data_IF_883141158167
#
_entry.id   IF_883141158167
#
_cell.length_a   1.000
_cell.length_b   1.000
_cell.length_c   1.000
_cell.angle_alpha   90.00
_cell.angle_beta   90.00
_cell.angle_gamma   90.00
#
_symmetry.space_group_name_H-M   'P 1'
#
loop_
_entity.id
_entity.type
_entity.pdbx_description
1 polymer ?
#
# COMPACT_ATOMS: atom_id res chain seq x y z
N UNK A 1 -10.11 -1.11 1.50
CA UNK A 1 -9.63 -0.18 2.53
C UNK A 1 -9.84 -0.77 3.89
N UNK A 2 -9.24 -1.59 4.53
CA UNK A 2 -9.30 -2.25 6.11
C UNK A 2 -8.34 -1.44 7.51
N UNK A 3 -9.76 -1.55 8.00
CA UNK A 3 -9.84 -0.37 9.46
C UNK A 3 -10.04 -1.03 10.44
N UNK A 4 -8.82 -0.61 11.80
CA UNK A 4 -9.09 -1.62 13.15
C UNK A 4 -9.98 -0.92 13.85
N UNK A 5 -11.40 -1.94 14.09
CA UNK A 5 -11.91 -1.26 15.70
C UNK A 5 -11.46 -1.86 17.07
N UNK A 6 -11.26 -0.90 17.95
CA UNK A 6 -11.02 -1.42 19.03
C UNK A 6 -12.83 -1.45 19.95
N UNK A 7 -12.97 -2.52 19.79
CA UNK A 7 -14.57 -2.60 20.95
C UNK A 7 -13.64 -3.25 21.73
N UNK A 8 -14.12 -2.20 23.39
CA UNK A 8 -13.55 -2.26 24.67
C UNK A 8 -13.73 -3.37 25.39
N UNK A 9 -13.70 -4.30 25.11
CA UNK A 9 -13.35 -5.67 25.76
C UNK A 9 -12.22 -6.71 25.81
N UNK A 10 -11.13 -6.74 26.90
CA UNK A 10 -10.14 -7.45 26.77
C UNK A 10 -9.36 -8.80 25.93
N UNK A 11 -8.23 -8.67 25.65
CA UNK A 11 -7.85 -9.76 25.12
C UNK A 11 -8.26 -10.32 24.19
N UNK A 12 -7.31 -10.35 22.63
CA UNK A 12 -7.11 -10.98 21.54
C UNK A 12 -8.03 -10.62 20.34
N UNK A 13 -7.32 -10.12 19.43
CA UNK A 13 -8.42 -10.01 18.29
C UNK A 13 -8.96 -9.02 17.81
N UNK A 14 -8.42 -7.64 17.68
CA UNK A 14 -9.54 -6.89 17.12
C UNK A 14 -9.26 -7.25 15.81
N UNK A 15 -11.13 -6.78 15.73
CA UNK A 15 -11.87 -6.57 14.49
C UNK A 15 -11.31 -6.01 13.14
N UNK A 16 -11.11 -6.66 12.02
CA UNK A 16 -10.76 -5.49 11.22
C UNK A 16 -12.25 -5.21 10.48
N UNK A 17 -12.14 -3.80 10.20
CA UNK A 17 -13.33 -3.36 8.92
C UNK A 17 -12.89 -3.03 7.91
N UNK A 18 -13.92 -3.64 6.76
CA UNK A 18 -13.44 -3.48 5.25
C UNK A 18 -14.55 -1.90 5.41
N UNK A 19 -13.61 -1.09 4.78
CA UNK A 19 -14.37 0.00 4.35
C UNK A 19 -14.49 0.58 2.91
N UNK A 20 -15.52 0.85 2.16
CA UNK A 20 -15.00 1.75 0.62
C UNK A 20 -14.77 2.96 0.59
N UNK A 21 -13.34 3.55 0.49
CA UNK A 21 -12.73 4.60 0.31
C UNK A 21 -12.42 5.11 -1.22
N UNK A 22 -12.41 6.39 -1.47
CA UNK A 22 -11.95 7.24 -2.79
C UNK A 22 -10.36 6.92 -2.52
N UNK A 23 -10.10 6.31 -3.89
CA UNK A 23 -8.57 6.26 -3.95
C UNK A 23 -7.70 8.08 -4.07
N UNK A 24 -6.77 8.39 -3.17
CA UNK A 24 -6.36 9.36 -3.53
C UNK A 24 -6.65 10.71 -2.32
N UNK A 25 -5.91 10.89 -1.90
CA UNK A 25 -5.93 12.30 -0.85
C UNK A 25 -6.20 13.49 -1.94
N UNK A 26 -7.03 14.45 -1.25
CA UNK A 26 -7.72 15.49 -2.11
C UNK A 26 -5.83 16.17 -1.86
N UNK A 27 -5.74 17.01 -3.43
CA UNK A 27 -4.23 17.48 -3.81
C UNK A 27 -4.22 19.11 -2.91
N UNK A 28 -3.14 19.16 -2.55
CA UNK A 28 -2.93 20.44 -1.72
C UNK A 28 -3.10 21.69 -2.40
N UNK A 29 -2.93 21.73 -3.52
CA UNK A 29 -3.43 23.02 -4.19
C UNK A 29 -4.91 22.39 -5.40
N UNK A 30 -6.06 23.71 -5.49
CA UNK A 30 -6.94 23.23 -6.30
C UNK A 30 -7.25 22.86 -7.42
N UNK A 31 -5.64 22.92 -7.88
CA UNK A 31 -5.85 22.68 -9.93
C UNK A 31 -5.07 21.57 -9.21
N UNK A 32 -4.55 20.35 -8.43
CA UNK A 32 -3.89 19.56 -8.59
C UNK A 32 -4.26 18.03 -8.67
N UNK A 33 -3.74 16.97 -8.94
CA UNK A 33 -4.11 15.61 -9.19
C UNK A 33 -4.10 14.73 -7.97
N UNK A 34 -5.24 14.19 -7.79
CA UNK A 34 -5.09 13.54 -6.02
C UNK A 34 -3.76 12.81 -6.26
N UNK A 35 -3.53 13.06 -4.65
CA UNK A 35 -2.04 12.09 -4.02
C UNK A 35 -2.14 10.69 -3.85
N UNK A 36 -2.41 9.88 -4.99
CA UNK A 36 -2.56 8.45 -4.67
C UNK A 36 -0.92 7.81 -4.32
N UNK A 37 -0.45 7.98 -4.48
CA UNK A 37 1.15 7.16 -3.52
C UNK A 37 2.11 8.79 -2.73
N UNK A 38 2.35 7.91 -1.71
CA UNK A 38 3.30 8.91 -0.62
C UNK A 38 4.51 8.29 -0.45
N UNK A 39 5.16 8.68 -0.42
CA UNK A 39 7.00 8.22 0.48
C UNK A 39 6.54 7.99 1.47
N UNK A 40 7.43 6.94 1.88
CA UNK A 40 7.61 6.49 3.14
C UNK A 40 8.76 7.01 3.77
N UNK A 41 9.68 7.34 3.02
CA UNK A 41 11.32 6.67 3.45
C UNK A 41 11.17 8.61 4.79
N UNK A 42 11.36 8.50 5.86
CA UNK A 42 11.94 9.55 6.67
C UNK A 42 10.71 9.71 7.96
N UNK A 43 9.55 9.20 7.28
CA UNK A 43 8.22 9.50 7.60
C UNK A 43 7.88 8.96 8.81
N UNK A 44 6.73 8.85 9.73
CA UNK A 44 5.89 8.75 10.52
C UNK A 44 4.69 9.10 10.61
N UNK A 45 3.71 7.70 10.72
CA UNK A 45 2.68 7.90 10.48
C UNK A 45 1.78 7.42 11.63
N UNK A 46 1.20 8.03 12.73
CA UNK A 46 0.96 7.95 14.17
C UNK A 46 -0.42 7.45 14.03
N UNK A 47 -1.12 8.05 12.67
CA UNK A 47 -2.60 7.62 12.80
C UNK A 47 -3.15 7.12 11.19
N UNK A 48 -3.69 6.71 10.97
CA UNK A 48 -4.76 6.39 9.71
C UNK A 48 -3.80 5.48 9.20
N UNK A 49 -3.41 4.50 9.69
CA UNK A 49 -2.58 2.93 8.93
C UNK A 49 -3.68 2.49 8.54
N UNK A 50 -3.57 1.70 7.29
CA UNK A 50 -4.58 0.98 6.68
C UNK A 50 -4.16 -0.12 5.83
N UNK A 51 -4.72 -1.33 5.80
CA UNK A 51 -3.97 -2.10 4.70
C UNK A 51 -5.24 -1.89 2.86
N UNK A 52 -4.70 -2.27 2.41
CA UNK A 52 -5.51 -1.85 0.63
C UNK A 52 -5.06 -3.40 0.14
N UNK A 53 -6.02 -3.88 0.19
CA UNK A 53 -6.25 -5.48 -0.51
C UNK A 53 -5.79 -5.60 -1.79
N UNK A 54 -4.75 -6.44 -3.11
CA UNK A 54 -4.87 -6.15 -4.00
C UNK A 54 -4.63 -7.87 -4.28
N UNK A 55 -5.01 -8.46 -5.56
CA UNK A 55 -4.50 -9.50 -6.23
C UNK A 55 -3.17 -9.39 -6.83
N UNK A 56 -3.03 -8.34 -8.09
CA UNK A 56 -1.98 -8.02 -8.30
C UNK A 56 -1.67 -6.48 -8.61
N UNK A 57 -0.62 -6.14 -9.00
CA UNK A 57 -0.63 -4.24 -9.37
C UNK A 57 0.37 -4.58 -10.98
N UNK A 58 0.46 -3.16 -11.24
CA UNK A 58 0.91 -3.13 -12.86
C UNK A 58 2.02 -2.08 -13.01
N UNK A 59 3.40 -1.92 -13.42
CA UNK A 59 4.16 -1.29 -13.59
C UNK A 59 4.43 -1.11 -15.33
N UNK A 60 4.69 0.03 -15.66
CA UNK A 60 5.31 0.52 -17.20
C UNK A 60 6.28 0.55 -17.18
N UNK A 61 7.04 -0.06 -18.54
CA UNK A 61 8.41 0.68 -19.15
C UNK A 61 8.11 1.02 -20.50
N UNK A 62 9.58 2.08 -20.86
CA UNK A 62 9.22 2.28 -21.97
C UNK A 62 8.96 3.99 -22.03
N UNK A 63 9.13 4.63 -23.30
CA UNK A 63 9.56 5.60 -23.28
C UNK A 63 8.01 6.51 -24.63
N UNK A 64 7.89 5.47 -25.02
CA UNK A 64 6.69 5.52 -25.90
C UNK A 64 5.72 4.60 -25.90
N UNK A 65 4.27 5.42 -26.34
CA UNK A 65 3.53 4.70 -25.87
C UNK A 65 3.09 3.98 -27.64
N UNK A 66 2.76 2.22 -27.42
CA UNK A 66 1.97 1.68 -26.08
C UNK A 66 2.81 1.08 -25.44
N UNK A 67 3.25 1.25 -24.04
CA UNK A 67 4.25 0.80 -23.49
C UNK A 67 3.83 -0.32 -22.80
N UNK A 68 5.57 -1.06 -22.03
CA UNK A 68 5.47 -2.72 -22.13
C UNK A 68 4.87 -2.57 -20.74
N UNK A 69 3.94 -3.46 -20.60
CA UNK A 69 3.12 -3.69 -18.94
C UNK A 69 3.70 -5.02 -18.38
N UNK A 70 3.53 -4.82 -17.52
CA UNK A 70 3.93 -6.01 -16.58
C UNK A 70 3.70 -5.78 -15.29
N UNK A 71 3.06 -7.42 -15.10
CA UNK A 71 1.90 -7.77 -13.92
C UNK A 71 2.88 -8.27 -12.43
N UNK A 72 2.50 -7.88 -11.91
CA UNK A 72 3.21 -8.19 -10.36
C UNK A 72 2.14 -9.17 -9.50
N UNK A 73 2.42 -10.52 -9.19
CA UNK A 73 1.33 -11.05 -8.22
C UNK A 73 1.84 -11.90 -6.86
N UNK A 74 1.28 -11.89 -5.60
CA UNK A 74 2.35 -12.29 -4.63
C UNK A 74 2.60 -13.50 -4.62
N UNK A 75 4.10 -14.11 -4.54
CA UNK A 75 4.27 -15.59 -4.64
C UNK A 75 3.40 -16.45 -3.62
N UNK A 76 2.84 -17.32 -3.93
CA UNK A 76 2.01 -18.17 -2.70
C UNK A 76 1.04 -17.57 -2.15
N UNK A 77 0.39 -16.68 -3.17
CA UNK A 77 -0.49 -16.36 -2.32
C UNK A 77 -1.28 -15.31 -3.58
N UNK A 78 -3.18 -15.68 -3.86
CA UNK A 78 -3.89 -15.17 -4.12
C UNK A 78 -3.72 -13.95 -3.75
N UNK A 79 -3.87 -13.39 -3.19
CA UNK A 79 -3.89 -12.15 -2.72
C UNK A 79 -3.25 -11.18 -1.50
N UNK A 80 -2.95 -10.03 -1.45
CA UNK A 80 -2.12 -9.46 -0.34
C UNK A 80 -2.91 -8.28 -0.24
N UNK A 81 -1.90 -7.51 0.88
CA UNK A 81 -2.30 -6.45 1.31
C UNK A 81 -0.67 -5.18 0.71
N UNK A 82 -1.59 -4.02 0.28
CA UNK A 82 -0.49 -2.46 0.72
C UNK A 82 -0.66 -2.14 1.88
N UNK A 83 0.71 -1.57 2.29
CA UNK A 83 0.72 -0.44 3.42
C UNK A 83 0.17 1.04 2.18
N UNK A 84 -1.14 1.44 3.74
CA UNK A 84 -1.61 2.72 3.13
C UNK A 84 -2.11 3.47 4.30
N UNK A 85 -2.25 4.62 3.97
CA UNK A 85 -3.11 5.73 4.92
C UNK A 85 -4.55 5.75 4.75
N UNK A 86 -5.33 6.39 5.10
CA UNK A 86 -6.78 6.94 5.14
C UNK A 86 -7.30 8.06 6.16
N UNK A 87 -8.00 8.95 5.68
CA UNK A 87 -8.51 9.76 6.44
C UNK A 87 -10.34 10.29 5.94
N UNK A 88 -10.80 10.53 6.61
CA UNK A 88 -12.29 11.25 6.16
C UNK A 88 -11.81 12.36 5.31
N UNK A 89 -12.31 12.44 4.38
CA UNK A 89 -12.51 13.82 3.67
C UNK A 89 -13.31 14.77 3.80
N UNK A 90 -13.19 15.93 3.96
CA UNK A 90 -14.02 17.32 4.44
C UNK A 90 -15.41 17.24 3.89
N UNK A 91 -15.76 16.46 2.74
CA UNK A 91 -17.03 16.76 1.80
C UNK A 91 -17.99 15.04 2.60
N UNK A 92 -17.23 14.43 2.66
CA UNK A 92 -17.74 13.29 3.41
C UNK A 92 -17.57 11.60 2.73
N UNK A 93 -17.05 10.86 3.05
CA UNK A 93 -16.60 9.48 2.87
C UNK A 93 -15.02 9.57 3.15
N UNK A 94 -14.22 8.78 3.10
CA UNK A 94 -13.25 8.33 3.24
C UNK A 94 -11.65 8.29 1.74
N UNK A 95 -10.80 8.98 2.08
CA UNK A 95 -9.87 9.22 1.14
C UNK A 95 -8.71 7.87 1.90
N UNK A 96 -8.01 6.71 0.35
CA UNK A 96 -6.67 6.82 0.76
C UNK A 96 -5.63 6.53 -0.14
N UNK A 97 -4.67 6.43 0.30
CA UNK A 97 -3.72 6.63 -0.53
C UNK A 97 -2.15 5.48 -0.54
N UNK A 98 -1.60 5.12 -1.31
CA UNK A 98 -0.51 3.89 -1.00
C UNK A 98 0.49 4.41 -0.67
N UNK A 99 1.74 3.85 0.24
CA UNK A 99 2.92 3.56 0.37
C UNK A 99 3.46 3.65 -0.59
N UNK A 100 4.83 3.82 -0.68
CA UNK A 100 5.95 3.50 -1.87
C UNK A 100 7.15 3.61 -0.77
N UNK A 101 8.04 2.83 -1.45
CA UNK A 101 9.24 2.29 -0.98
C UNK A 101 10.64 2.70 -1.94
N UNK A 102 11.68 2.72 -1.72
CA UNK A 102 12.60 2.01 -2.69
C UNK A 102 12.03 0.75 -3.43
N UNK A 103 12.98 0.65 -4.59
CA UNK A 103 11.82 -0.90 -5.24
C UNK A 103 13.34 -1.83 -4.43
N UNK A 104 12.70 -3.48 -3.83
CA UNK A 104 13.54 -3.86 -3.90
C UNK A 104 13.74 -4.68 -5.25
N UNK A 105 14.73 -6.41 -5.24
CA UNK A 105 15.27 -6.46 -6.24
C UNK A 105 14.03 -6.92 -7.32
N UNK A 106 12.86 -7.68 -6.93
CA UNK A 106 11.70 -8.07 -8.06
C UNK A 106 11.28 -7.02 -8.75
N UNK A 107 11.27 -5.73 -8.20
CA UNK A 107 10.77 -4.65 -9.24
C UNK A 107 11.75 -3.74 -9.62
N UNK A 108 13.00 -3.94 -9.10
CA UNK A 108 13.97 -2.71 -9.70
C UNK A 108 14.76 -2.54 -11.42
N UNK A 109 14.47 -3.81 -11.97
CA UNK A 109 14.55 -3.97 -13.30
C UNK A 109 14.02 -3.03 -13.97
N UNK A 110 12.21 -3.08 -13.54
CA UNK A 110 11.12 -2.33 -14.00
C UNK A 110 10.62 -0.89 -13.75
N UNK A 111 10.80 -0.59 -12.26
CA UNK A 111 10.71 0.87 -11.79
C UNK A 111 11.53 0.70 -10.45
N UNK A 112 11.36 2.33 -10.49
CA UNK A 112 12.32 2.91 -9.30
C UNK A 112 11.89 3.00 -7.97
N UNK A 113 10.87 2.65 -8.01
CA UNK A 113 9.61 2.79 -6.85
C UNK A 113 8.96 1.49 -7.24
N UNK A 114 8.02 1.18 -5.68
CA UNK A 114 7.26 0.15 -5.53
C UNK A 114 6.26 0.60 -4.05
N UNK A 115 5.03 0.45 -4.23
CA UNK A 115 4.44 0.57 -3.27
C UNK A 115 4.42 -0.90 -2.28
N UNK A 116 4.76 -0.66 -1.01
CA UNK A 116 4.66 -1.25 0.17
C UNK A 116 3.99 -2.52 0.21
N UNK A 117 4.33 -3.40 -0.05
CA UNK A 117 3.53 -4.90 0.43
C UNK A 117 4.00 -5.43 1.54
N UNK A 118 2.75 -6.09 2.40
CA UNK A 118 3.36 -6.51 3.93
C UNK A 118 2.66 -7.75 3.76
N UNK A 119 3.65 -7.92 4.16
CA UNK A 119 3.42 -9.90 4.51
C UNK A 119 2.66 -10.01 5.57
N UNK A 120 1.80 -11.09 5.47
CA UNK A 120 0.85 -11.31 6.63
C UNK A 120 1.07 -11.14 7.84
N UNK A 121 2.10 -11.71 8.68
CA UNK A 121 2.75 -11.41 9.90
C UNK A 121 2.56 -9.72 10.68
N UNK A 122 2.94 -8.90 9.41
CA UNK A 122 3.16 -7.95 9.47
C UNK A 122 1.90 -6.67 9.57
N UNK A 123 0.80 -7.59 9.00
CA UNK A 123 -0.32 -6.49 9.03
C UNK A 123 -0.88 -5.45 10.61
N UNK A 124 -0.85 -7.07 11.25
CA UNK A 124 -0.99 -6.18 12.98
C UNK A 124 -0.17 -4.85 13.25
N UNK A 125 1.23 -5.71 13.12
CA UNK A 125 2.07 -4.64 13.30
C UNK A 125 1.52 -3.67 12.79
N UNK A 126 1.71 -3.27 11.73
CA UNK A 126 1.17 -1.71 10.90
C UNK A 126 -0.18 -1.41 11.40
N UNK A 127 -1.07 -1.91 11.61
CA UNK A 127 -2.55 -1.42 11.90
C UNK A 127 -2.56 -0.64 13.46
N UNK A 128 -1.88 -1.74 14.14
CA UNK A 128 -1.66 -1.72 16.04
C UNK A 128 -0.74 -0.11 16.31
N UNK A 129 0.43 -0.31 14.96
CA UNK A 129 1.61 0.73 15.64
C UNK A 129 2.31 -0.15 16.31
N UNK A 130 2.54 -1.08 16.55
CA UNK A 130 3.18 -2.33 17.46
C UNK A 130 4.79 -2.15 16.54
N UNK A 131 5.04 -1.41 15.49
CA UNK A 131 6.56 -1.51 15.20
C UNK A 131 6.85 -0.35 14.39
N UNK A 132 7.84 0.04 14.28
CA UNK A 132 7.87 1.27 13.51
C UNK A 132 7.98 1.28 11.88
N UNK A 133 7.82 2.33 11.25
CA UNK A 133 7.73 2.23 9.64
C UNK A 133 9.21 1.48 9.71
N UNK A 134 10.51 2.01 9.48
CA UNK A 134 11.48 1.56 8.92
C UNK A 134 11.36 0.42 8.94
N UNK A 135 11.21 -0.55 10.00
CA UNK A 135 10.93 -1.70 10.36
C UNK A 135 10.13 -2.96 9.23
N UNK A 136 8.37 -1.95 9.25
CA UNK A 136 7.25 -2.45 8.34
C UNK A 136 7.37 -1.82 6.42
N UNK A 137 7.73 -0.44 6.79
CA UNK A 137 7.56 0.12 5.34
C UNK A 137 9.23 -0.34 4.58
N UNK A 138 9.43 -1.56 4.13
CA UNK A 138 11.02 -1.93 3.27
C UNK A 138 10.41 -2.84 2.16
N UNK A 139 11.08 -2.55 1.09
CA UNK A 139 10.71 -3.68 -0.26
C UNK A 139 11.44 -5.21 0.42
N UNK A 140 10.24 -5.95 -0.34
CA UNK A 140 10.41 -7.45 0.16
C UNK A 140 11.73 -8.31 -0.78
N UNK A 141 12.16 -9.09 -0.03
CA UNK A 141 13.32 -9.71 -0.14
C UNK A 141 12.85 -10.63 -2.35
N UNK A 142 13.90 -10.99 -2.39
CA UNK A 142 13.87 -11.38 -4.12
C UNK A 142 13.08 -13.25 -4.08
N UNK A 143 12.07 -12.55 -5.34
CA UNK A 143 11.31 -13.86 -5.09
C UNK A 143 9.81 -13.97 -4.76
N UNK A 144 9.80 -12.49 -3.85
CA UNK A 144 8.48 -12.42 -3.05
C UNK A 144 7.10 -12.34 -3.93
N UNK A 145 7.83 -11.45 -5.14
CA UNK A 145 6.75 -11.02 -6.11
C UNK A 145 6.89 -11.88 -7.10
N UNK A 146 5.98 -12.57 -8.20
CA UNK A 146 6.12 -12.86 -9.33
C UNK A 146 5.94 -11.88 -10.62
N UNK A 147 6.43 -11.71 -12.07
CA UNK A 147 6.67 -10.58 -12.74
C UNK A 147 6.56 -11.24 -14.08
N UNK A 148 5.24 -10.71 -14.56
CA UNK A 148 4.84 -11.02 -15.97
C UNK A 148 4.68 -10.01 -16.78
N UNK A 149 5.29 -10.04 -18.07
CA UNK A 149 5.08 -8.75 -19.11
C UNK A 149 3.66 -9.89 -19.90
N UNK A 150 2.78 -8.70 -19.73
CA UNK A 150 1.61 -8.64 -20.17
C UNK A 150 1.12 -8.06 -21.52
N UNK A 151 2.04 -7.52 -21.92
CA UNK A 151 2.03 -6.59 -23.25
C UNK A 151 3.12 -6.01 -23.33
#
# INVERSE_FOLDING_TARGET
MADRHRSGDSASGGRLRVRAAALGFPPARRKGAPIINFRSEGRRFPKGRCLIPASHFFEFTGSKSPKSKWKFTKAGEDWFCFAGLWRPMPEGGDAFTLLTTEPGPDVAPIHNRQMVVLERPDWRAWLELLRSEAELLRPLPAGSLHVEQVR
#
